data_IF_820625306143
#
_entry.id   IF_820625306143
#
_cell.length_a   1.000
_cell.length_b   1.000
_cell.length_c   1.000
_cell.angle_alpha   90.00
_cell.angle_beta   90.00
_cell.angle_gamma   90.00
#
_symmetry.space_group_name_H-M   'P 1'
#
loop_
_entity.id
_entity.type
_entity.pdbx_description
1 polymer ?
#
# COMPACT_ATOMS: atom_id res chain seq x y z
N UNK A 1 7.13 -3.20 -7.65
CA UNK A 1 7.62 -4.63 -8.90
C UNK A 1 6.62 -5.04 -8.91
N UNK A 2 6.15 -6.39 -8.20
CA UNK A 2 4.61 -6.86 -8.62
C UNK A 2 3.68 -6.40 -9.79
N UNK A 3 3.35 -4.87 -9.12
CA UNK A 3 2.65 -4.39 -10.34
C UNK A 3 3.03 -4.25 -11.94
N UNK A 4 4.28 -4.34 -11.85
CA UNK A 4 4.93 -3.70 -12.55
C UNK A 4 4.87 -5.36 -13.87
N UNK A 5 5.42 -6.47 -13.02
CA UNK A 5 5.04 -8.17 -13.46
C UNK A 5 3.82 -7.95 -14.23
N UNK A 6 2.80 -8.00 -13.57
CA UNK A 6 1.12 -8.22 -13.50
C UNK A 6 0.73 -7.23 -14.75
N UNK A 7 1.72 -5.79 -15.09
CA UNK A 7 0.87 -5.17 -15.98
C UNK A 7 1.96 -5.74 -17.33
N UNK A 8 2.95 -6.23 -17.19
CA UNK A 8 3.37 -6.88 -18.43
C UNK A 8 2.60 -8.37 -19.36
N UNK A 9 2.20 -9.52 -18.22
CA UNK A 9 1.55 -9.78 -18.76
C UNK A 9 0.34 -9.44 -18.87
N UNK A 10 -0.56 -8.52 -19.06
CA UNK A 10 -1.82 -8.00 -19.40
C UNK A 10 -2.21 -8.15 -20.55
N UNK A 11 -2.78 -9.14 -20.39
CA UNK A 11 -4.01 -9.12 -22.20
C UNK A 11 -4.49 -7.43 -22.42
N UNK A 12 -4.16 -7.32 -23.84
CA UNK A 12 -4.96 -6.19 -24.27
C UNK A 12 -6.51 -5.52 -23.88
N UNK A 13 -7.87 -6.59 -23.45
CA UNK A 13 -8.92 -5.47 -23.18
C UNK A 13 -8.54 -5.30 -22.01
N UNK A 14 -7.68 -5.13 -21.26
CA UNK A 14 -7.49 -5.10 -19.65
C UNK A 14 -5.89 -4.09 -19.32
N UNK A 15 -5.64 -3.51 -20.60
CA UNK A 15 -4.88 -2.74 -19.77
C UNK A 15 -4.89 -1.26 -19.49
N UNK A 16 -6.27 -0.76 -19.69
CA UNK A 16 -6.26 0.27 -18.62
C UNK A 16 -6.54 0.12 -17.28
N UNK A 17 -6.95 -0.93 -16.66
CA UNK A 17 -7.08 -1.05 -15.42
C UNK A 17 -5.80 -1.57 -14.71
N UNK A 18 -4.99 -2.37 -15.76
CA UNK A 18 -2.93 -2.20 -15.69
C UNK A 18 -2.46 -0.82 -15.47
N UNK A 19 -2.94 -0.15 -16.17
CA UNK A 19 -1.85 1.23 -16.54
C UNK A 19 -2.74 2.20 -15.00
N UNK A 20 -4.09 2.08 -14.73
CA UNK A 20 -4.45 2.73 -13.49
C UNK A 20 -3.36 2.19 -12.62
N UNK A 21 -3.74 0.74 -12.35
CA UNK A 21 -2.31 0.23 -11.22
C UNK A 21 -1.17 0.78 -11.16
N UNK A 22 -0.38 0.32 -12.40
CA UNK A 22 0.71 1.55 -12.75
C UNK A 22 0.97 2.77 -11.64
N UNK A 23 0.07 3.53 -12.55
CA UNK A 23 -0.02 5.01 -12.04
C UNK A 23 -0.30 5.14 -10.41
N UNK A 24 -1.23 4.50 -9.92
CA UNK A 24 -1.56 4.47 -8.82
C UNK A 24 -0.24 4.04 -7.54
N UNK A 25 0.40 3.01 -8.02
CA UNK A 25 1.77 2.14 -7.50
C UNK A 25 2.71 3.75 -7.38
N UNK A 26 2.93 4.08 -8.46
CA UNK A 26 4.05 5.34 -8.72
C UNK A 26 3.60 6.52 -7.64
N UNK A 27 2.16 7.05 -7.90
CA UNK A 27 1.96 8.15 -6.70
C UNK A 27 1.82 7.60 -4.93
N UNK A 28 1.54 6.44 -4.92
CA UNK A 28 1.87 6.09 -3.47
C UNK A 28 3.80 6.18 -3.29
N UNK A 29 4.20 5.17 -4.05
CA UNK A 29 5.90 5.55 -4.01
C UNK A 29 6.25 6.60 -3.84
N UNK A 30 5.64 7.94 -4.19
CA UNK A 30 5.95 9.37 -4.25
C UNK A 30 6.04 9.41 -2.83
N UNK A 31 4.81 9.40 -2.44
CA UNK A 31 4.03 9.99 -0.89
C UNK A 31 4.92 9.28 -0.16
N UNK A 32 5.27 7.80 -0.03
CA UNK A 32 6.00 7.33 0.95
C UNK A 32 7.23 7.62 0.61
N UNK A 33 8.16 8.09 -0.21
CA UNK A 33 9.54 8.51 -0.34
C UNK A 33 9.23 9.84 0.37
N UNK A 34 8.43 10.88 0.24
CA UNK A 34 8.42 12.06 1.00
C UNK A 34 7.99 11.80 2.66
N UNK A 35 7.37 11.29 3.02
CA UNK A 35 7.12 10.54 4.54
C UNK A 35 8.61 10.34 5.10
N UNK A 36 8.95 9.14 4.86
CA UNK A 36 10.66 8.39 4.87
C UNK A 36 11.32 9.21 4.87
N UNK A 37 11.40 10.07 3.49
CA UNK A 37 12.38 11.11 3.50
C UNK A 37 12.79 12.24 4.54
N UNK A 38 11.32 13.26 4.97
CA UNK A 38 11.26 13.70 5.81
C UNK A 38 11.62 13.80 7.34
N UNK A 39 11.22 11.93 7.69
CA UNK A 39 11.33 11.14 8.74
C UNK A 39 13.04 11.31 9.25
N UNK A 40 13.67 10.75 8.21
CA UNK A 40 14.90 10.27 8.06
C UNK A 40 15.93 11.75 8.23
N UNK A 41 15.38 12.95 7.29
CA UNK A 41 16.11 13.72 7.30
C UNK A 41 15.91 14.85 8.36
N UNK A 42 14.37 15.35 8.20
CA UNK A 42 14.01 16.86 8.74
C UNK A 42 14.37 15.95 10.48
N UNK A 43 13.02 15.03 10.85
CA UNK A 43 12.65 14.97 12.31
C UNK A 43 13.88 13.65 12.92
N UNK A 44 14.67 13.49 12.48
CA UNK A 44 16.02 12.53 13.09
C UNK A 44 17.01 13.33 13.24
N UNK A 45 17.18 14.87 12.47
CA UNK A 45 18.63 15.33 12.80
C UNK A 45 18.29 16.48 13.44
N UNK A 46 17.32 17.26 13.59
CA UNK A 46 16.82 18.35 13.93
C UNK A 46 16.31 18.43 15.18
N UNK A 47 16.33 19.41 16.02
CA UNK A 47 16.12 19.40 17.38
C UNK A 47 14.66 20.28 16.93
N UNK A 48 13.24 19.53 16.97
CA UNK A 48 12.13 20.60 16.21
C UNK A 48 11.44 21.11 17.78
N UNK A 49 10.96 22.15 17.18
CA UNK A 49 9.67 22.70 18.03
C UNK A 49 8.67 21.75 18.58
N UNK A 50 7.70 22.23 19.52
CA UNK A 50 6.59 21.64 20.03
C UNK A 50 5.66 21.43 18.66
N UNK A 51 5.44 22.48 18.05
CA UNK A 51 3.84 22.20 16.88
C UNK A 51 5.06 21.64 15.78
N UNK A 52 6.09 22.06 15.37
CA UNK A 52 6.52 20.53 14.66
C UNK A 52 6.08 19.69 14.34
N UNK A 53 7.30 19.09 15.96
CA UNK A 53 7.12 17.79 16.32
C UNK A 53 5.78 16.86 16.36
N UNK A 54 4.31 17.77 17.09
CA UNK A 54 3.15 17.22 16.76
C UNK A 54 2.70 17.23 15.09
N UNK A 55 3.06 17.65 14.21
CA UNK A 55 2.82 17.61 12.68
C UNK A 55 3.61 16.66 12.20
N UNK A 56 5.09 15.89 12.52
CA UNK A 56 6.06 16.02 11.90
C UNK A 56 6.78 14.54 11.83
N UNK A 57 6.58 14.34 13.51
CA UNK A 57 6.89 13.15 14.06
C UNK A 57 5.99 11.94 13.74
N UNK A 58 5.82 10.97 13.12
CA UNK A 58 4.95 10.06 12.48
C UNK A 58 3.91 9.44 14.67
N UNK A 59 4.89 8.92 15.07
CA UNK A 59 4.54 8.94 16.24
C UNK A 59 2.84 9.80 16.90
N UNK A 60 3.08 11.18 16.57
CA UNK A 60 2.01 12.05 17.02
C UNK A 60 1.24 11.52 16.35
N UNK A 61 0.73 11.44 15.29
CA UNK A 61 -0.36 10.54 14.56
C UNK A 61 -0.65 12.01 13.73
N UNK A 62 0.30 13.26 13.62
CA UNK A 62 -0.07 14.49 12.92
C UNK A 62 -0.34 14.61 11.72
N UNK A 63 0.41 15.53 10.93
CA UNK A 63 0.20 15.89 9.80
C UNK A 63 0.80 15.03 8.69
N UNK A 64 2.03 14.21 9.06
CA UNK A 64 2.75 13.24 8.37
C UNK A 64 2.35 11.85 8.03
N UNK A 65 1.16 11.90 9.19
CA UNK A 65 0.86 10.80 9.47
C UNK A 65 -0.42 10.22 8.63
N UNK A 66 -1.22 11.51 8.61
CA UNK A 66 -1.88 11.55 7.44
C UNK A 66 -1.60 11.29 6.15
N UNK A 67 -0.87 12.07 5.96
CA UNK A 67 -0.10 11.54 4.19
C UNK A 67 0.61 10.06 4.43
N UNK A 68 1.01 9.71 5.19
CA UNK A 68 1.14 8.39 4.82
C UNK A 68 -0.34 7.45 4.79
N UNK A 69 -0.91 7.48 5.52
CA UNK A 69 -2.18 7.02 5.34
C UNK A 69 -2.55 7.17 4.14
N UNK A 70 -2.95 8.60 3.77
CA UNK A 70 -3.18 8.54 2.37
C UNK A 70 -2.56 7.87 1.04
N UNK A 71 -1.63 7.80 0.96
CA UNK A 71 -0.57 7.06 0.44
C UNK A 71 -1.11 5.62 0.73
N UNK A 72 -1.12 4.78 1.55
CA UNK A 72 -1.94 3.74 1.92
C UNK A 72 -2.69 3.66 1.38
N UNK A 73 -3.94 4.05 0.88
CA UNK A 73 -4.80 4.46 0.58
C UNK A 73 -4.79 4.04 -1.23
N UNK A 74 -3.97 5.21 -1.67
CA UNK A 74 -3.76 4.97 -3.22
C UNK A 74 -3.40 3.54 -2.96
N UNK A 75 -2.15 3.04 -2.86
CA UNK A 75 -1.84 1.83 -2.43
C UNK A 75 -2.68 0.81 -2.88
N UNK A 76 -4.03 1.06 -1.98
CA UNK A 76 -5.09 0.00 -2.01
C UNK A 76 -5.71 0.42 -3.33
N UNK A 77 -5.91 1.53 -3.88
CA UNK A 77 -6.63 1.69 -5.49
C UNK A 77 -6.03 0.67 -6.10
N UNK A 78 -4.33 1.42 -6.26
CA UNK A 78 -3.44 0.51 -6.79
C UNK A 78 -3.53 -1.05 -6.96
N UNK A 79 -3.82 -1.51 -6.06
CA UNK A 79 -3.57 -3.25 -5.55
C UNK A 79 -5.10 -3.67 -6.13
N UNK A 80 -5.85 -2.81 -6.22
CA UNK A 80 -7.53 -3.14 -6.77
C UNK A 80 -7.62 -3.14 -8.46
N UNK A 81 -6.84 -2.57 -8.69
CA UNK A 81 -6.78 -2.10 -10.14
C UNK A 81 -6.06 -2.96 -10.86
N UNK A 82 -4.45 -3.31 -10.43
CA UNK A 82 -3.81 -4.26 -10.88
C UNK A 82 -4.53 -5.83 -10.94
N UNK A 83 -5.59 -6.24 -9.49
CA UNK A 83 -6.48 -7.46 -9.34
C UNK A 83 -7.43 -7.58 -10.54
N UNK A 84 -7.50 -6.31 -10.60
CA UNK A 84 -9.28 -6.42 -12.05
C UNK A 84 -8.17 -6.46 -13.27
N UNK A 85 -6.94 -6.53 -13.42
CA UNK A 85 -5.96 -6.46 -15.37
C UNK A 85 -5.61 -7.67 -15.11
N UNK A 86 -4.99 -8.50 -13.83
CA UNK A 86 -5.07 -10.24 -14.01
C UNK A 86 -5.94 -11.26 -14.10
N UNK A 87 -5.27 -11.69 -15.03
CA UNK A 87 -6.44 -12.96 -15.39
C UNK A 87 -6.07 -14.45 -15.19
N UNK A 88 -6.74 -14.74 -14.12
CA UNK A 88 -6.29 -16.06 -13.06
C UNK A 88 -6.40 -17.62 -14.00
N UNK A 89 -5.25 -17.96 -14.52
CA UNK A 89 -4.80 -19.03 -14.72
C UNK A 89 -5.27 -20.28 -13.96
N UNK A 90 -5.12 -20.62 -12.54
CA UNK A 90 -5.15 -21.56 -12.17
C UNK A 90 -5.77 -21.16 -10.28
N UNK A 91 -5.84 -21.68 -9.14
CA UNK A 91 -6.54 -21.73 -8.27
C UNK A 91 -5.60 -20.50 -7.30
N UNK A 92 -4.25 -21.03 -7.35
CA UNK A 92 -4.04 -19.87 -6.33
C UNK A 92 -3.84 -18.32 -7.13
N UNK A 93 -3.97 -17.86 -8.44
CA UNK A 93 -4.17 -17.07 -8.77
C UNK A 93 -5.76 -16.04 -9.03
N UNK A 94 -6.44 -17.44 -8.75
CA UNK A 94 -7.90 -16.75 -8.48
C UNK A 94 -7.96 -16.37 -6.95
N UNK A 95 -7.16 -16.92 -6.09
CA UNK A 95 -7.21 -16.31 -4.32
C UNK A 95 -6.05 -15.21 -4.45
N UNK A 96 -5.06 -14.99 -4.95
CA UNK A 96 -4.30 -14.00 -5.69
C UNK A 96 -5.07 -12.44 -5.75
N UNK A 97 -6.28 -13.09 -7.14
CA UNK A 97 -7.04 -11.76 -7.59
C UNK A 97 -7.90 -11.35 -6.52
N UNK A 98 -8.55 -12.24 -5.78
CA UNK A 98 -9.70 -12.33 -4.88
C UNK A 98 -8.71 -11.32 -3.60
N UNK A 99 -7.72 -11.46 -3.05
CA UNK A 99 -6.84 -10.78 -2.23
C UNK A 99 -6.71 -9.53 -2.53
N UNK A 100 -5.92 -8.88 -4.23
CA UNK A 100 -6.04 -7.92 -4.41
C UNK A 100 -7.41 -7.32 -4.60
N UNK A 101 -8.81 -7.89 -5.30
CA UNK A 101 -9.35 -7.31 -5.09
C UNK A 101 -10.03 -6.41 -3.62
N UNK A 102 -9.79 -7.19 -2.57
CA UNK A 102 -10.66 -7.39 -1.49
C UNK A 102 -9.90 -6.17 -0.72
N UNK A 103 -8.68 -6.10 -1.18
CA UNK A 103 -8.07 -4.83 -0.49
C UNK A 103 -8.06 -3.38 -1.22
N UNK A 104 -8.94 -3.40 -2.08
CA UNK A 104 -9.83 -2.20 -2.67
C UNK A 104 -10.32 -1.39 -1.14
N UNK A 105 -10.71 -2.34 -0.77
CA UNK A 105 -12.01 -1.93 0.28
C UNK A 105 -11.30 -0.99 1.34
N UNK A 106 -9.76 -0.98 1.54
CA UNK A 106 -8.86 -0.28 2.53
C UNK A 106 -8.63 1.38 2.06
N UNK A 107 -9.40 1.36 0.87
CA UNK A 107 -9.00 2.71 0.40
C UNK A 107 -10.12 4.07 1.49
N UNK A 108 -11.44 3.23 1.24
CA UNK A 108 -12.09 3.78 1.99
C UNK A 108 -11.70 4.21 4.02
N UNK A 109 -11.51 3.41 4.22
CA UNK A 109 -10.53 3.55 5.83
C UNK A 109 -9.63 4.23 5.79
N UNK A 110 -8.51 4.09 5.19
CA UNK A 110 -7.73 4.78 4.63
C UNK A 110 -7.69 6.45 4.51
N UNK A 111 -8.79 6.66 3.60
CA UNK A 111 -9.19 8.41 3.11
C UNK A 111 -10.18 8.88 4.18
N UNK A 112 -11.22 8.28 4.68
CA UNK A 112 -12.27 8.97 5.30
C UNK A 112 -11.75 8.85 6.93
N UNK A 113 -10.80 7.83 7.36
CA UNK A 113 -10.70 7.60 9.09
C UNK A 113 -10.39 9.32 9.04
N UNK A 114 -8.87 9.60 8.86
CA UNK A 114 -8.29 10.19 8.77
C UNK A 114 -9.04 11.89 8.92
N UNK A 115 -9.74 12.18 8.03
CA UNK A 115 -10.83 13.00 7.29
C UNK A 115 -11.31 13.39 8.98
N UNK A 116 -12.10 12.42 10.04
CA UNK A 116 -13.19 12.75 11.12
C UNK A 116 -12.24 12.80 11.87
N UNK A 117 -10.82 13.01 12.07
CA UNK A 117 -10.17 13.79 12.94
C UNK A 117 -9.98 12.83 14.07
N UNK A 118 -10.48 11.56 13.95
CA UNK A 118 -9.92 10.56 14.97
C UNK A 118 -8.28 9.99 15.55
N UNK A 119 -7.24 10.32 14.34
CA UNK A 119 -6.46 10.28 15.07
C UNK A 119 -5.90 11.49 15.54
N UNK A 120 -6.32 12.78 15.71
CA UNK A 120 -5.78 13.92 15.84
C UNK A 120 -6.60 13.83 17.44
N UNK A 121 -7.18 13.00 17.90
CA UNK A 121 -7.66 12.65 19.19
C UNK A 121 -7.19 11.42 20.30
N UNK A 122 -5.92 10.84 19.01
CA UNK A 122 -5.23 9.66 19.53
C UNK A 122 -3.81 10.17 19.91
N UNK A 123 -3.33 11.30 18.99
CA UNK A 123 -2.01 12.00 19.70
C UNK A 123 -2.23 12.36 21.04
N UNK A 124 -3.17 12.81 22.02
CA UNK A 124 -3.77 13.26 23.11
C UNK A 124 -3.15 12.55 24.61
N UNK A 125 -3.21 11.25 24.05
CA UNK A 125 -2.95 10.31 25.28
C UNK A 125 -2.48 8.71 25.32
N UNK A 126 -2.37 8.22 24.07
CA UNK A 126 -2.40 6.69 23.99
C UNK A 126 -1.27 6.24 23.96
N UNK A 127 -0.69 5.13 24.12
CA UNK A 127 1.11 4.42 24.10
C UNK A 127 0.20 4.15 22.52
N UNK A 128 0.91 4.31 21.68
CA UNK A 128 0.71 3.91 20.08
C UNK A 128 1.00 2.58 19.52
N UNK A 129 0.35 1.71 20.41
CA UNK A 129 -0.45 0.29 20.30
C UNK A 129 -1.31 -0.15 19.23
N UNK A 130 -2.44 0.92 18.88
CA UNK A 130 -3.39 0.91 17.93
C UNK A 130 -2.52 1.03 16.51
N UNK A 131 -1.56 1.66 16.29
CA UNK A 131 -1.00 1.86 14.97
C UNK A 131 -0.27 0.59 14.58
N UNK A 132 0.80 0.15 15.69
CA UNK A 132 1.05 -1.02 15.56
C UNK A 132 0.78 -2.40 15.22
N UNK A 133 -0.15 -2.39 15.78
CA UNK A 133 -1.10 -3.70 15.51
C UNK A 133 -1.68 -3.01 14.44
N UNK A 134 -2.07 -2.54 13.69
CA UNK A 134 -3.03 -2.16 12.29
C UNK A 134 -1.65 -2.26 11.43
N UNK A 135 -0.48 -2.00 11.47
CA UNK A 135 0.67 -2.14 10.60
C UNK A 135 1.38 -3.62 10.59
N UNK A 136 0.98 -4.94 11.67
CA UNK A 136 0.91 -6.11 11.89
C UNK A 136 -0.32 -6.92 11.12
N UNK A 137 -1.31 -6.14 11.17
CA UNK A 137 -2.28 -6.79 10.97
C UNK A 137 -2.39 -6.70 8.96
N UNK A 138 -1.62 -5.76 8.77
CA UNK A 138 -1.52 -5.16 7.14
C UNK A 138 -0.25 -6.12 6.84
N UNK A 139 0.77 -6.49 7.99
CA UNK A 139 2.09 -7.56 6.82
C UNK A 139 1.66 -8.71 7.01
N UNK A 140 0.52 -9.02 7.60
CA UNK A 140 -0.45 -10.58 7.91
C UNK A 140 -1.16 -10.62 6.63
N UNK A 141 -1.92 -9.61 6.55
CA UNK A 141 -2.79 -9.62 5.09
C UNK A 141 -1.66 -9.70 3.46
N UNK A 142 -0.93 -8.61 3.70
CA UNK A 142 0.47 -8.72 2.24
C UNK A 142 1.75 -10.02 2.13
N UNK A 143 1.70 -10.45 3.69
CA UNK A 143 2.46 -11.95 3.23
C UNK A 143 1.51 -13.27 2.29
N UNK A 144 0.21 -13.25 2.45
CA UNK A 144 -0.39 -14.46 1.55
C UNK A 144 0.07 -13.72 -0.36
N UNK A 145 -0.33 -12.25 -0.38
CA UNK A 145 -0.47 -11.84 -1.43
C UNK A 145 1.26 -11.82 -2.05
N UNK A 146 2.10 -11.78 -1.81
CA UNK A 146 3.63 -11.53 -1.69
C UNK A 146 4.08 -13.39 -2.00
N UNK A 147 3.55 -13.99 -1.31
CA UNK A 147 3.91 -15.74 -1.50
C UNK A 147 3.35 -16.17 -2.54
N UNK A 148 1.87 -15.96 -3.04
CA UNK A 148 1.00 -16.70 -4.39
C UNK A 148 1.78 -15.51 -5.65
N UNK A 149 1.82 -14.37 -5.48
CA UNK A 149 2.49 -13.80 -6.35
C UNK A 149 4.06 -14.28 -7.19
N UNK A 150 4.80 -14.47 -5.74
CA UNK A 150 6.12 -15.15 -6.53
C UNK A 150 5.86 -16.79 -6.93
N UNK A 151 4.63 -17.12 -6.29
CA UNK A 151 4.30 -18.69 -7.01
C UNK A 151 3.70 -18.79 -8.46
N UNK A 152 2.96 -17.65 -8.86
CA UNK A 152 2.67 -17.05 -9.76
C UNK A 152 3.54 -17.02 -10.73
N UNK A 153 4.44 -15.36 -10.47
CA UNK A 153 5.80 -15.72 -11.76
C UNK A 153 6.56 -17.04 -11.52
N UNK A 154 7.02 -17.57 -10.71
CA UNK A 154 8.08 -18.65 -10.72
C UNK A 154 7.49 -19.81 -11.93
N UNK A 155 6.06 -20.02 -11.75
CA UNK A 155 5.54 -21.19 -12.54
C UNK A 155 5.52 -20.55 -14.22
N UNK A 156 4.90 -19.09 -14.69
CA UNK A 156 5.17 -18.88 -15.68
C UNK A 156 6.74 -18.91 -16.28
N UNK A 157 7.74 -18.38 -15.92
CA UNK A 157 9.17 -18.76 -16.47
C UNK A 157 9.56 -20.78 -16.58
N UNK A 158 8.94 -21.63 -15.90
CA UNK A 158 9.42 -23.02 -15.84
C UNK A 158 8.19 -23.42 -17.56
N UNK A 159 7.40 -22.46 -17.68
CA UNK A 159 6.58 -22.79 -18.69
C UNK A 159 7.17 -22.22 -20.11
N UNK A 160 8.08 -21.18 -20.08
CA UNK A 160 9.11 -20.96 -21.06
C UNK A 160 9.97 -21.51 -20.86
N UNK A 161 10.98 -22.45 -20.43
CA UNK A 161 11.75 -23.19 -20.33
C UNK A 161 11.11 -24.45 -21.18
N UNK A 162 10.33 -24.99 -21.16
CA UNK A 162 9.42 -26.39 -21.65
C UNK A 162 9.26 -26.40 -23.28
N UNK A 163 8.90 -24.96 -24.08
CA UNK A 163 8.40 -24.47 -25.34
C UNK A 163 9.62 -24.23 -26.10
#
# INVERSE_FOLDING_TARGET
MMTAGLHIECEGDRKVAANVGMLLAAVYGTFIMLVYFTQLTTVNNEQLNEQATNLLEMAKCGLIFNYDLLGYGVMALSTFFTGLSMKPNNKADKWLRALMLIHGVFYFSCTFMPMTGMFAKMSSGGDGIGGRLALVVWCVYFLPIGILSFIHFTKDEMRYDID
#
